data_IF_078933452985
#
_entry.id   IF_078933452985
#
_cell.length_a   1.000
_cell.length_b   1.000
_cell.length_c   1.000
_cell.angle_alpha   90.00
_cell.angle_beta   90.00
_cell.angle_gamma   90.00
#
_symmetry.space_group_name_H-M   'P 1'
#
loop_
_entity.id
_entity.type
_entity.pdbx_description
1 polymer ?
#
# COMPACT_ATOMS: atom_id res chain seq x y z
N UNK A 1 -1.39 22.70 -33.20
CA UNK A 1 -1.81 21.99 -31.73
C UNK A 1 -1.56 20.41 -31.82
N UNK A 2 -0.10 20.19 -31.26
CA UNK A 2 0.19 18.96 -31.22
C UNK A 2 -0.38 18.19 -30.02
N UNK A 3 -1.20 17.24 -30.28
CA UNK A 3 -2.31 16.33 -29.25
C UNK A 3 -0.68 15.42 -29.08
N UNK A 4 -0.25 15.66 -27.77
CA UNK A 4 0.79 14.52 -27.28
C UNK A 4 0.00 13.40 -26.67
N UNK A 5 0.32 12.49 -27.50
CA UNK A 5 -0.75 11.15 -27.12
C UNK A 5 0.53 10.76 -25.71
N UNK A 6 -0.39 10.39 -24.81
CA UNK A 6 -0.38 9.92 -23.78
C UNK A 6 1.31 8.33 -24.16
N UNK A 7 2.57 8.67 -23.58
CA UNK A 7 3.39 8.32 -24.11
C UNK A 7 2.97 6.53 -22.88
N UNK A 8 2.60 5.51 -23.71
CA UNK A 8 2.77 4.01 -23.02
C UNK A 8 4.22 3.87 -22.57
N UNK A 9 4.20 3.27 -21.17
CA UNK A 9 5.59 2.91 -20.71
C UNK A 9 5.59 1.35 -20.24
N UNK A 10 7.01 0.64 -20.70
CA UNK A 10 6.25 -0.74 -20.95
C UNK A 10 6.22 -1.32 -19.20
N UNK A 11 5.82 -2.37 -18.63
CA UNK A 11 5.83 -2.97 -17.53
C UNK A 11 6.39 -4.10 -17.88
N UNK A 12 7.40 -4.44 -16.90
CA UNK A 12 8.45 -5.24 -17.83
C UNK A 12 8.42 -6.05 -16.00
N UNK A 13 8.84 -8.15 -16.74
CA UNK A 13 9.24 -8.82 -15.51
C UNK A 13 10.57 -9.16 -15.88
N UNK A 14 11.59 -9.11 -15.22
CA UNK A 14 12.68 -9.86 -15.46
C UNK A 14 12.78 -11.07 -14.54
N UNK A 15 13.78 -12.00 -14.52
CA UNK A 15 14.00 -13.31 -13.87
C UNK A 15 15.01 -12.95 -12.57
N UNK A 16 15.08 -13.43 -11.48
CA UNK A 16 15.98 -12.89 -10.18
C UNK A 16 17.42 -13.35 -11.29
N UNK A 17 17.71 -14.79 -11.72
CA UNK A 17 18.84 -14.78 -12.15
C UNK A 17 19.45 -14.30 -12.83
N UNK A 18 19.04 -13.33 -13.34
CA UNK A 18 19.57 -12.23 -14.39
C UNK A 18 19.92 -12.97 -16.38
N UNK A 19 19.52 -14.12 -16.31
CA UNK A 19 18.94 -15.47 -17.45
C UNK A 19 18.30 -15.20 -18.04
N UNK A 20 17.88 -14.43 -19.47
CA UNK A 20 16.73 -14.28 -19.95
C UNK A 20 16.26 -12.95 -20.30
N UNK A 21 15.18 -12.99 -21.36
CA UNK A 21 14.77 -11.36 -21.70
C UNK A 21 14.15 -11.59 -20.98
N UNK A 22 13.59 -10.07 -20.62
CA UNK A 22 12.58 -8.88 -19.75
C UNK A 22 11.91 -9.72 -20.35
N UNK A 23 10.27 -9.87 -19.51
CA UNK A 23 8.75 -10.35 -20.29
C UNK A 23 8.23 -8.79 -19.91
N UNK A 24 7.56 -8.63 -21.06
CA UNK A 24 6.69 -7.63 -21.38
C UNK A 24 5.19 -7.39 -20.30
N UNK A 25 4.92 -7.39 -19.89
CA UNK A 25 3.50 -7.62 -18.92
C UNK A 25 2.47 -7.18 -19.77
N UNK A 26 2.67 -5.61 -19.44
CA UNK A 26 1.49 -4.66 -20.11
C UNK A 26 2.15 -3.10 -20.58
N UNK A 27 1.42 -2.14 -21.66
CA UNK A 27 1.73 -1.19 -21.49
C UNK A 27 0.86 -0.23 -20.92
N UNK A 28 1.50 0.76 -20.09
CA UNK A 28 0.77 1.29 -18.96
C UNK A 28 0.07 2.71 -19.93
N UNK A 29 -0.60 3.65 -19.90
CA UNK A 29 -1.00 5.07 -19.82
C UNK A 29 0.01 6.07 -18.78
N UNK A 30 0.99 6.71 -19.76
CA UNK A 30 1.37 7.54 -18.56
C UNK A 30 2.30 6.99 -17.12
N UNK A 31 2.68 7.54 -16.28
CA UNK A 31 3.27 7.74 -15.06
C UNK A 31 2.75 6.28 -14.18
N UNK A 32 2.55 5.15 -14.32
CA UNK A 32 2.37 4.22 -13.41
C UNK A 32 3.50 3.59 -12.64
N UNK A 33 3.03 3.42 -11.37
CA UNK A 33 3.88 2.88 -10.70
C UNK A 33 3.11 1.34 -9.80
N UNK A 34 4.33 0.61 -9.63
CA UNK A 34 4.00 -0.61 -8.88
C UNK A 34 3.73 -0.27 -7.27
N UNK A 35 2.75 -0.92 -7.14
CA UNK A 35 2.40 -0.80 -5.11
C UNK A 35 2.34 -1.82 -4.98
N UNK A 36 2.15 -3.30 -5.14
CA UNK A 36 2.44 -4.78 -4.68
C UNK A 36 2.39 -5.85 -5.61
N UNK A 37 2.62 -6.96 -5.12
CA UNK A 37 2.21 -8.09 -6.06
C UNK A 37 1.82 -9.25 -5.12
N UNK A 38 0.86 -9.67 -5.00
CA UNK A 38 0.20 -10.66 -4.58
C UNK A 38 1.05 -12.10 -3.97
N UNK A 39 0.80 -12.30 -2.72
CA UNK A 39 1.85 -13.43 -2.08
C UNK A 39 1.85 -14.69 -2.77
N UNK A 40 0.96 -14.79 -3.73
CA UNK A 40 0.63 -16.34 -4.52
C UNK A 40 1.25 -15.72 -6.18
N UNK A 41 1.33 -14.73 -6.27
CA UNK A 41 2.83 -14.30 -7.64
C UNK A 41 1.29 -14.25 -8.78
N UNK A 42 -0.09 -13.99 -8.50
CA UNK A 42 -0.94 -14.10 -9.38
C UNK A 42 -1.44 -12.91 -10.06
N UNK A 43 -1.24 -11.68 -9.03
CA UNK A 43 -1.58 -10.42 -9.56
C UNK A 43 -0.27 -9.43 -9.18
N UNK A 44 -0.48 -7.88 -9.58
CA UNK A 44 -0.26 -6.97 -9.75
C UNK A 44 -0.78 -6.08 -9.26
N UNK A 45 -0.85 -5.17 -8.30
CA UNK A 45 -0.86 -4.15 -8.34
C UNK A 45 -0.52 -2.89 -8.55
N UNK A 46 -0.97 -1.92 -9.24
CA UNK A 46 -0.29 -0.74 -9.96
C UNK A 46 -1.50 0.56 -9.62
N UNK A 47 -0.89 1.89 -9.45
CA UNK A 47 -1.16 2.97 -9.46
C UNK A 47 -0.94 4.00 -10.98
N UNK A 48 -2.14 4.26 -11.10
CA UNK A 48 -1.89 5.68 -12.20
C UNK A 48 -3.22 6.46 -12.39
N UNK A 49 -2.87 7.54 -12.77
CA UNK A 49 -3.81 8.69 -12.58
C UNK A 49 -4.97 9.00 -11.83
N UNK A 50 -4.68 8.46 -10.44
CA UNK A 50 -5.25 8.47 -9.07
C UNK A 50 -5.85 7.05 -9.07
N UNK A 51 -5.78 6.31 -10.05
CA UNK A 51 -6.95 4.89 -9.94
C UNK A 51 -5.85 3.45 -9.14
N UNK A 52 -6.20 2.87 -9.01
CA UNK A 52 -5.92 1.35 -8.78
C UNK A 52 -6.15 0.34 -9.53
N UNK A 53 -5.66 -0.29 -10.31
CA UNK A 53 -5.80 -1.28 -10.83
C UNK A 53 -4.94 -2.77 -10.59
N UNK A 54 -6.05 -3.67 -10.68
CA UNK A 54 -5.19 -5.12 -10.64
C UNK A 54 -4.79 -5.66 -11.96
N UNK A 55 -3.80 -5.80 -12.79
CA UNK A 55 -3.43 -6.46 -13.43
C UNK A 55 -3.19 -8.53 -13.09
N UNK A 56 -3.67 -9.28 -13.64
CA UNK A 56 -3.37 -10.30 -14.11
C UNK A 56 -2.19 -11.16 -14.53
N UNK A 57 -1.15 -11.58 -13.59
CA UNK A 57 0.26 -11.97 -14.31
C UNK A 57 -0.07 -13.55 -15.33
N UNK A 58 -1.00 -14.12 -15.00
CA UNK A 58 -1.23 -15.63 -16.04
C UNK A 58 -2.25 -15.15 -16.87
N UNK A 59 -3.08 -14.67 -17.05
CA UNK A 59 -4.43 -14.25 -18.30
C UNK A 59 -3.99 -13.28 -19.53
N UNK A 60 -4.90 -12.77 -19.77
CA UNK A 60 -4.48 -11.16 -20.57
C UNK A 60 -3.36 -10.07 -20.71
N UNK A 61 -3.19 -10.58 -19.57
CA UNK A 61 -2.47 -9.11 -19.03
C UNK A 61 -3.36 -7.56 -18.71
N UNK A 62 -4.56 -7.79 -19.26
CA UNK A 62 -4.75 -6.48 -19.28
C UNK A 62 -4.91 -5.88 -17.90
N UNK A 63 -4.59 -4.64 -17.20
CA UNK A 63 -4.71 -3.85 -16.24
C UNK A 63 -6.49 -3.65 -16.12
N UNK A 64 -7.33 -4.41 -14.86
CA UNK A 64 -8.76 -4.65 -14.51
C UNK A 64 -8.90 -3.44 -13.63
N UNK A 65 -9.64 -2.00 -13.25
CA UNK A 65 -10.07 -1.31 -12.58
C UNK A 65 -10.30 -2.02 -11.36
N UNK A 66 -10.26 -1.59 -10.35
CA UNK A 66 -9.88 -1.90 -9.16
C UNK A 66 -10.50 -1.12 -8.09
N UNK A 67 -10.61 0.32 -8.04
CA UNK A 67 -11.27 1.43 -8.13
C UNK A 67 -11.51 2.19 -9.62
N UNK A 68 -12.92 2.80 -9.31
CA UNK A 68 -12.88 3.72 -10.20
C UNK A 68 -14.43 4.23 -9.89
N UNK A 69 -13.97 5.66 -8.85
CA UNK A 69 -14.57 6.17 -8.12
C UNK A 69 -14.85 7.79 -8.46
N UNK A 70 -13.69 8.34 -9.06
CA UNK A 70 -13.20 9.60 -9.14
C UNK A 70 -12.63 10.02 -8.07
N UNK A 71 -12.45 9.47 -6.72
CA UNK A 71 -11.71 9.79 -6.25
C UNK A 71 -10.17 9.14 -6.29
N UNK A 72 -8.89 9.77 -5.12
CA UNK A 72 -8.05 9.54 -5.35
C UNK A 72 -7.42 8.10 -4.60
N UNK A 73 -7.28 7.02 -5.26
CA UNK A 73 -7.08 6.01 -4.55
C UNK A 73 -5.39 5.48 -4.97
N UNK A 74 -4.62 4.75 -3.32
CA UNK A 74 -3.39 4.85 -3.91
C UNK A 74 -2.79 3.66 -2.76
N UNK A 75 -1.81 3.49 -2.73
CA UNK A 75 -0.81 2.26 -1.85
C UNK A 75 -1.84 1.40 -1.67
N UNK A 76 -2.42 0.52 -2.87
CA UNK A 76 -2.73 -0.57 -2.37
C UNK A 76 -1.88 -2.19 -2.13
N UNK A 77 -2.08 -2.73 -1.22
CA UNK A 77 -1.66 -3.95 -0.94
C UNK A 77 -2.91 -4.85 -0.37
N UNK A 78 -2.39 -5.62 -1.17
CA UNK A 78 -2.83 -7.68 -1.19
C UNK A 78 -2.76 -8.10 0.29
N UNK A 79 -3.75 -8.40 1.23
CA UNK A 79 -3.67 -9.28 1.89
C UNK A 79 -3.12 -10.74 1.91
N UNK A 80 -2.10 -11.17 2.98
CA UNK A 80 -1.48 -12.33 2.83
C UNK A 80 -1.92 -13.28 1.88
N UNK A 81 -3.38 -13.81 1.55
CA UNK A 81 -4.01 -15.32 0.99
C UNK A 81 -4.75 -14.15 -0.19
N UNK A 82 -4.31 -12.93 -0.69
CA UNK A 82 -5.46 -12.81 -1.81
C UNK A 82 -6.03 -12.59 -1.78
N UNK A 83 -7.21 -12.45 -1.07
CA UNK A 83 -8.57 -12.47 -0.76
C UNK A 83 -8.79 -10.84 -0.99
N UNK A 84 -8.25 -9.83 -0.44
CA UNK A 84 -8.17 -8.48 0.32
C UNK A 84 -7.75 -7.35 -0.41
N UNK A 85 -7.75 -6.20 -0.60
CA UNK A 85 -6.81 -5.03 -0.92
C UNK A 85 -7.03 -4.38 -0.19
N UNK A 86 -6.27 -3.66 1.04
CA UNK A 86 -6.03 -2.73 2.06
C UNK A 86 -5.73 -1.20 0.64
N UNK A 87 -6.03 0.09 0.94
CA UNK A 87 -5.75 1.23 0.36
C UNK A 87 -6.23 2.10 0.84
N UNK A 88 -5.41 3.20 0.68
CA UNK A 88 -5.43 4.34 1.30
C UNK A 88 -6.57 5.52 0.09
N UNK A 89 -7.85 5.99 0.26
CA UNK A 89 -8.72 6.87 -0.58
C UNK A 89 -9.20 8.58 0.10
N UNK A 90 -9.48 8.85 -0.87
CA UNK A 90 -9.87 10.35 -0.32
C UNK A 90 -11.43 10.62 -0.13
N UNK A 91 -12.05 9.05 -0.45
CA UNK A 91 -13.47 9.39 -1.00
C UNK A 91 -14.43 9.67 0.29
N UNK A 92 -14.03 9.87 1.28
CA UNK A 92 -14.31 10.52 2.63
C UNK A 92 -14.71 12.09 2.68
N UNK A 93 -13.62 13.00 2.35
CA UNK A 93 -13.22 14.11 2.16
C UNK A 93 -12.08 14.47 2.50
N UNK A 94 -11.30 13.02 3.40
CA UNK A 94 -9.67 13.16 3.78
C UNK A 94 -9.14 11.50 3.03
N UNK A 95 -8.14 11.63 3.15
CA UNK A 95 -7.09 10.54 3.29
C UNK A 95 -7.94 9.26 4.48
N UNK A 96 -8.22 8.10 4.37
CA UNK A 96 -8.69 7.13 4.80
C UNK A 96 -7.70 6.02 4.18
N UNK A 97 -8.40 5.11 5.05
CA UNK A 97 -7.32 3.24 4.79
C UNK A 97 -8.93 2.56 4.86
N UNK A 98 -8.85 2.07 3.45
CA UNK A 98 -10.10 0.92 3.18
C UNK A 98 -9.62 -0.31 3.00
N UNK A 99 -10.33 -1.50 3.21
CA UNK A 99 -10.33 -2.52 2.71
C UNK A 99 -11.47 -2.98 1.56
N UNK A 100 -11.08 -3.56 0.63
CA UNK A 100 -12.05 -4.31 -0.24
C UNK A 100 -12.11 -5.08 -0.97
N UNK A 101 -12.93 -6.58 -1.27
CA UNK A 101 -12.60 -7.59 -1.57
C UNK A 101 -12.26 -7.34 -3.06
N UNK A 102 -11.15 -8.56 -3.64
CA UNK A 102 -11.23 -8.61 -4.99
C UNK A 102 -12.46 -9.07 -5.84
N UNK A 103 -13.04 -10.05 -5.22
CA UNK A 103 -14.04 -11.00 -6.23
C UNK A 103 -15.11 -10.58 -5.42
N UNK A 104 -15.61 -10.07 -4.52
CA UNK A 104 -17.13 -9.57 -4.18
C UNK A 104 -17.04 -8.03 -3.95
N UNK A 105 -18.49 -7.67 -3.91
CA UNK A 105 -19.05 -6.12 -3.48
C UNK A 105 -18.96 -5.99 -1.74
N UNK A 106 -18.03 -4.57 -1.18
CA UNK A 106 -17.78 -4.52 -0.11
C UNK A 106 -16.51 -3.94 0.12
N UNK A 107 -16.83 -2.73 0.71
CA UNK A 107 -15.93 -1.46 1.18
C UNK A 107 -15.55 -1.11 2.92
N UNK A 108 -14.80 -1.56 3.53
CA UNK A 108 -14.31 -1.41 4.76
C UNK A 108 -13.81 -0.12 4.88
N UNK A 109 -14.19 0.77 5.57
CA UNK A 109 -13.00 1.78 6.28
C UNK A 109 -13.04 1.53 7.86
N UNK A 110 -11.50 1.34 7.85
CA UNK A 110 -10.80 0.23 8.71
C UNK A 110 -10.06 1.91 9.64
N UNK A 111 -9.29 3.28 9.05
CA UNK A 111 -9.17 4.46 9.94
C UNK A 111 -10.54 4.92 10.40
N UNK A 112 -10.19 6.25 11.34
CA UNK A 112 -11.29 6.76 11.84
C UNK A 112 -11.10 8.25 11.47
N UNK A 113 -9.94 8.57 12.30
CA UNK A 113 -9.30 9.93 11.94
C UNK A 113 -8.69 10.50 11.13
N UNK A 114 -8.55 9.50 10.10
CA UNK A 114 -7.66 10.13 8.43
C UNK A 114 -6.42 8.55 8.85
N UNK A 115 -6.10 8.55 7.47
CA UNK A 115 -4.94 7.15 7.66
C UNK A 115 -4.71 7.06 6.19
N UNK A 116 -2.77 6.41 5.98
CA UNK A 116 -2.46 6.26 4.84
C UNK A 116 -1.74 5.17 4.87
N UNK A 117 -1.10 4.79 3.42
CA UNK A 117 0.15 3.60 3.82
C UNK A 117 0.01 2.52 4.47
N UNK A 118 -0.87 1.65 4.18
CA UNK A 118 -1.45 0.46 4.78
C UNK A 118 -0.86 -0.73 4.96
N UNK A 119 -0.29 -1.45 5.70
CA UNK A 119 0.78 -2.75 5.70
C UNK A 119 -0.25 -3.90 6.35
N UNK A 120 -0.26 -5.04 6.08
CA UNK A 120 -0.89 -6.06 6.61
C UNK A 120 0.61 -7.03 7.12
N UNK A 121 0.22 -7.66 8.47
CA UNK A 121 0.72 -8.34 9.16
C UNK A 121 0.80 -9.20 8.32
N UNK A 122 1.86 -10.47 8.36
CA UNK A 122 1.95 -11.70 7.29
C UNK A 122 0.49 -12.59 7.42
N UNK A 123 0.41 -13.42 9.02
CA UNK A 123 -1.18 -13.59 9.17
C UNK A 123 -2.59 -13.03 8.59
N UNK A 124 -2.75 -11.87 8.74
CA UNK A 124 -3.91 -11.07 7.67
C UNK A 124 -4.44 -10.55 9.30
N UNK A 125 -3.90 -10.72 10.22
CA UNK A 125 -4.77 -10.34 11.55
C UNK A 125 -4.45 -9.17 12.00
N UNK A 126 -3.85 -8.47 11.69
CA UNK A 126 -3.92 -6.97 11.72
C UNK A 126 -3.16 -6.19 10.73
N UNK A 127 -3.59 -5.06 10.52
CA UNK A 127 -3.05 -3.87 9.48
C UNK A 127 -2.86 -2.63 10.45
N UNK A 128 -1.72 -2.40 9.37
CA UNK A 128 -0.79 -1.17 10.24
C UNK A 128 -1.14 -0.05 8.78
N UNK A 129 -1.35 1.33 9.52
CA UNK A 129 -1.14 2.55 8.96
C UNK A 129 -0.93 3.69 9.50
N UNK A 130 0.02 4.72 8.55
CA UNK A 130 0.04 5.70 9.35
C UNK A 130 -1.27 7.03 9.34
N UNK A 131 -1.27 7.65 10.77
CA UNK A 131 -1.75 8.59 11.16
C UNK A 131 -1.75 10.25 10.11
N UNK A 132 -2.54 10.54 10.17
CA UNK A 132 -2.11 12.42 9.61
C UNK A 132 -1.11 12.71 10.88
N UNK A 133 -1.33 13.02 11.62
CA UNK A 133 -0.10 13.08 12.77
C UNK A 133 1.41 12.60 12.83
N UNK A 134 1.26 11.35 11.81
CA UNK A 134 2.87 10.50 11.48
C UNK A 134 2.65 9.70 12.75
N UNK A 135 1.58 9.25 13.63
CA UNK A 135 1.80 8.16 14.87
C UNK A 135 1.39 6.44 13.32
N UNK A 136 2.09 6.04 14.06
CA UNK A 136 1.88 4.60 13.54
C UNK A 136 0.89 3.87 14.34
N UNK A 137 -0.63 3.60 13.39
CA UNK A 137 -1.12 2.86 14.45
C UNK A 137 -1.40 1.39 13.69
N UNK A 138 -2.15 0.57 14.49
CA UNK A 138 -2.48 -0.92 14.18
C UNK A 138 -4.08 -1.13 14.58
N UNK A 139 -4.93 -1.87 13.54
CA UNK A 139 -5.67 -2.53 13.50
C UNK A 139 -5.99 -4.09 13.92
N UNK A 140 -6.58 -4.59 14.91
CA UNK A 140 -7.12 -6.21 14.95
C UNK A 140 -7.92 -6.01 13.30
N UNK A 141 -7.77 -7.50 13.22
CA UNK A 141 -8.77 -8.02 11.75
C UNK A 141 -9.60 -9.27 11.75
N UNK A 142 -10.74 -9.56 12.14
CA UNK A 142 -10.79 -10.54 11.69
C UNK A 142 -11.90 -11.01 10.62
N UNK A 143 -11.34 -12.11 9.76
CA UNK A 143 -11.56 -12.14 8.29
C UNK A 143 -12.68 -13.28 8.36
N UNK A 144 -13.91 -13.35 7.63
CA UNK A 144 -15.06 -14.04 7.21
C UNK A 144 -14.92 -14.53 5.94
N UNK A 145 -15.95 -15.63 5.90
CA UNK A 145 -16.25 -15.57 4.17
C UNK A 145 -16.06 -14.60 3.62
N UNK A 146 -16.98 -13.72 4.00
CA UNK A 146 -17.47 -12.74 2.55
C UNK A 146 -17.22 -11.17 3.39
N UNK A 147 -16.89 -10.86 4.57
CA UNK A 147 -16.47 -9.78 5.46
C UNK A 147 -15.03 -9.66 6.06
N UNK A 148 -14.93 -8.48 6.37
CA UNK A 148 -13.76 -7.89 7.23
C UNK A 148 -14.61 -7.27 8.16
N UNK A 149 -14.44 -7.61 9.76
CA UNK A 149 -14.53 -7.32 11.19
C UNK A 149 -13.15 -6.44 11.40
N UNK A 150 -13.15 -5.14 11.81
CA UNK A 150 -12.11 -4.40 12.43
C UNK A 150 -12.50 -4.12 13.17
N UNK A 151 -11.43 -4.13 14.43
CA UNK A 151 -11.70 -3.31 15.64
C UNK A 151 -11.29 -1.74 15.71
N UNK A 152 -11.19 -1.63 16.95
CA UNK A 152 -10.89 -0.13 17.04
C UNK A 152 -9.03 -0.11 16.62
N UNK A 153 -8.65 0.92 15.77
CA UNK A 153 -7.41 1.97 15.49
C UNK A 153 -6.78 2.18 17.02
N UNK A 154 -5.92 1.45 17.41
CA UNK A 154 -4.75 1.51 18.43
C UNK A 154 -3.30 2.67 17.75
N UNK A 155 -3.23 2.90 18.34
CA UNK A 155 -1.83 3.94 18.19
C UNK A 155 -0.47 2.84 19.04
N UNK A 156 0.50 3.07 18.24
CA UNK A 156 1.39 2.20 18.36
C UNK A 156 2.92 3.01 18.98
N UNK A 157 2.84 3.72 18.36
CA UNK A 157 4.84 4.84 18.37
C UNK A 157 4.00 6.61 17.92
N UNK A 158 5.18 7.17 17.92
CA UNK A 158 5.02 8.40 17.05
C UNK A 158 6.30 8.01 16.37
N UNK A 159 5.28 7.98 15.02
CA UNK A 159 6.41 7.94 13.74
C UNK A 159 6.82 8.93 12.68
N UNK A 160 6.67 10.53 13.36
CA UNK A 160 6.87 11.09 12.62
C UNK A 160 7.85 11.98 12.26
N UNK A 161 8.12 12.02 11.29
CA UNK A 161 9.30 12.18 10.50
C UNK A 161 9.34 14.16 10.34
N UNK A 162 10.92 14.49 10.94
CA UNK A 162 11.25 15.82 10.33
C UNK A 162 10.40 15.60 8.94
N UNK A 163 9.98 16.76 8.70
CA UNK A 163 10.13 17.35 7.33
C UNK A 163 11.26 17.45 6.61
N UNK A 164 11.55 16.63 5.39
CA UNK A 164 12.40 17.51 4.66
C UNK A 164 11.74 18.66 3.80
N UNK A 165 11.90 19.85 4.09
CA UNK A 165 11.23 21.21 3.55
C UNK A 165 11.86 20.97 1.88
N UNK A 166 11.26 20.90 0.73
CA UNK A 166 11.41 20.74 -0.69
C UNK A 166 11.21 19.42 -1.34
N UNK A 167 10.72 18.56 -0.23
CA UNK A 167 10.56 16.98 -0.81
C UNK A 167 9.06 16.71 -0.73
N UNK A 168 8.15 16.81 -1.66
CA UNK A 168 6.87 16.72 -2.06
C UNK A 168 6.76 15.43 -1.47
N UNK A 169 5.52 15.62 -0.77
CA UNK A 169 4.56 14.64 0.00
C UNK A 169 4.23 13.63 -1.27
N UNK A 170 5.09 13.27 -2.15
CA UNK A 170 5.13 11.98 -2.95
C UNK A 170 5.72 10.80 -2.62
N UNK A 171 6.58 11.04 -1.76
CA UNK A 171 7.44 9.56 -1.38
C UNK A 171 6.15 8.76 -0.46
N UNK A 172 6.26 7.70 -1.55
CA UNK A 172 5.61 6.50 -0.90
C UNK A 172 6.31 5.53 -0.57
N UNK A 173 6.12 4.32 0.43
CA UNK A 173 6.51 3.32 1.23
C UNK A 173 7.20 3.95 1.85
N UNK A 174 6.94 4.69 2.93
CA UNK A 174 7.23 5.51 4.16
C UNK A 174 8.19 5.06 4.96
N UNK A 175 7.69 3.44 5.11
CA UNK A 175 7.72 2.31 6.56
C UNK A 175 7.99 0.91 5.74
N UNK A 176 7.61 0.09 6.52
CA UNK A 176 7.97 -1.38 6.21
C UNK A 176 7.74 -2.34 7.51
N UNK A 177 7.37 -3.17 7.65
CA UNK A 177 6.56 -4.04 8.87
C UNK A 177 7.13 -5.88 8.64
N UNK A 178 7.65 -6.40 9.41
CA UNK A 178 8.37 -7.46 9.97
C UNK A 178 6.94 -8.56 9.85
N UNK A 179 7.28 -9.81 8.94
CA UNK A 179 6.47 -10.54 8.59
C UNK A 179 5.26 -10.83 10.09
N UNK A 180 6.02 -11.03 11.08
CA UNK A 180 5.32 -10.85 12.54
C UNK A 180 4.93 -9.66 13.11
N UNK A 181 5.39 -8.41 12.56
CA UNK A 181 4.61 -7.24 13.30
C UNK A 181 5.42 -6.53 14.06
N UNK A 182 6.23 -7.16 14.83
CA UNK A 182 7.00 -6.77 15.89
C UNK A 182 8.33 -5.40 15.30
N UNK A 183 8.62 -5.39 13.99
CA UNK A 183 9.74 -4.45 13.78
C UNK A 183 8.96 -4.24 12.87
N UNK A 184 9.45 -2.17 12.72
CA UNK A 184 8.94 -1.11 11.71
C UNK A 184 10.40 -0.61 10.88
N UNK A 185 10.61 -0.77 9.62
CA UNK A 185 11.78 0.39 9.41
C UNK A 185 11.21 1.44 8.72
N UNK A 186 11.45 2.47 9.19
CA UNK A 186 11.03 4.08 8.74
C UNK A 186 11.70 4.69 8.29
N UNK A 187 11.72 5.05 7.41
CA UNK A 187 12.49 6.60 6.45
C UNK A 187 12.48 7.48 7.08
N UNK A 188 13.10 7.82 7.87
CA UNK A 188 13.22 9.11 8.83
C UNK A 188 14.14 10.26 7.65
N UNK A 189 13.72 11.58 7.86
CA UNK A 189 14.36 12.59 7.19
C UNK A 189 15.53 12.99 8.44
N UNK A 190 16.55 12.80 8.37
CA UNK A 190 17.48 13.10 9.13
C UNK A 190 19.00 14.07 8.58
N UNK A 191 19.47 14.81 9.30
CA UNK A 191 20.56 15.57 8.63
C UNK A 191 21.49 14.59 7.67
N UNK A 192 22.30 14.84 6.75
CA UNK A 192 23.30 14.43 5.84
C UNK A 192 24.20 13.22 6.52
N UNK A 193 24.19 12.79 7.85
CA UNK A 193 24.92 12.18 9.18
C UNK A 193 24.06 11.56 9.85
N UNK A 194 22.90 11.57 9.83
CA UNK A 194 22.16 10.58 10.69
C UNK A 194 21.57 9.14 10.16
N UNK A 195 21.77 8.20 11.17
CA UNK A 195 21.69 6.83 10.48
C UNK A 195 20.25 6.39 10.34
N UNK A 196 20.08 5.39 9.63
CA UNK A 196 18.78 5.42 9.55
C UNK A 196 17.96 4.25 10.61
N UNK A 197 17.11 4.58 11.49
CA UNK A 197 16.33 4.15 12.72
C UNK A 197 15.79 3.03 12.11
N UNK A 198 15.86 1.87 13.09
CA UNK A 198 15.39 0.87 13.14
C UNK A 198 14.45 0.51 13.97
N UNK A 199 12.91 1.02 14.59
CA UNK A 199 12.38 0.35 15.72
C UNK A 199 12.21 -1.13 15.73
N UNK A 200 12.59 -1.56 16.80
CA UNK A 200 12.74 -2.90 17.49
C UNK A 200 11.89 -3.09 18.51
N UNK A 201 11.28 -3.98 18.76
CA UNK A 201 10.52 -4.61 19.85
C UNK A 201 9.56 -3.31 20.39
N UNK A 202 8.24 -3.11 19.64
CA UNK A 202 8.11 -1.93 20.01
C UNK A 202 7.12 -2.20 21.12
N UNK A 203 6.60 -3.40 21.61
CA UNK A 203 5.55 -4.37 22.43
C UNK A 203 6.33 -3.73 24.04
N UNK A 204 7.51 -3.43 23.76
CA UNK A 204 8.36 -3.23 25.28
C UNK A 204 8.03 -1.70 25.64
N UNK A 205 7.38 -1.14 24.37
CA UNK A 205 7.57 0.62 24.57
C UNK A 205 5.99 0.84 25.80
N UNK A 206 5.28 -0.15 24.87
CA UNK A 206 3.51 -0.19 25.62
C UNK A 206 3.43 -0.09 27.03
N UNK A 207 3.96 -0.82 27.82
CA UNK A 207 3.99 -1.82 29.05
C UNK A 207 4.95 -0.68 30.10
N UNK A 208 4.60 0.49 30.06
CA UNK A 208 5.29 1.07 30.77
C UNK A 208 4.01 2.72 31.26
#
# INVERSE_FOLDING_TARGET
>A
MWKLLPRELPLLIGIASGSGDDELVAKTPGRTSVDDVSSDGRFLMIQGSGDLKILSLKDDKKPLPFSQTGFNERDGRFSPNTRWVAYTSNQSGQDQVYIRSISASGIWQISRDGGREPRWRRDGKELFFLSPEGKMMAVTLEETANAIQAGLPAELFDARRPFLEGVGDNSRNNYDVTPDGQRFLIVQAGAASDPIHVVLNWTALIGK
#
